data_IF_596012044909
#
_entry.id   IF_596012044909
#
_cell.length_a   1.000
_cell.length_b   1.000
_cell.length_c   1.000
_cell.angle_alpha   90.00
_cell.angle_beta   90.00
_cell.angle_gamma   90.00
#
_symmetry.space_group_name_H-M   'P 1'
#
loop_
_entity.id
_entity.type
_entity.pdbx_description
1 polymer ?
#
# COMPACT_ATOMS: atom_id res chain seq x y z
N UNK A 1 4.38 16.65 31.83
CA UNK A 1 4.80 16.27 30.48
C UNK A 1 6.73 16.24 30.39
N UNK A 2 6.83 17.18 30.24
CA UNK A 2 8.70 16.98 30.30
C UNK A 2 9.43 16.36 31.63
N UNK A 3 9.07 17.18 32.70
CA UNK A 3 9.32 16.27 33.79
C UNK A 3 9.77 14.98 33.72
N UNK A 4 8.34 13.97 33.28
CA UNK A 4 8.58 13.17 32.53
C UNK A 4 9.16 12.73 31.75
N UNK A 5 9.73 13.19 31.25
CA UNK A 5 10.55 12.68 29.91
C UNK A 5 11.97 12.66 30.50
N UNK A 6 12.45 13.60 31.76
CA UNK A 6 13.83 13.15 32.14
C UNK A 6 14.39 14.75 31.04
N UNK A 7 13.19 15.64 30.23
CA UNK A 7 13.71 16.92 29.77
C UNK A 7 14.28 17.66 30.68
N UNK A 8 15.23 17.94 31.83
CA UNK A 8 15.22 19.08 32.79
C UNK A 8 15.90 20.27 31.87
N UNK A 9 16.02 20.37 30.56
CA UNK A 9 16.45 21.38 29.69
C UNK A 9 16.18 23.10 30.51
N UNK A 10 16.39 23.84 31.36
CA UNK A 10 16.34 25.20 31.76
C UNK A 10 16.01 25.85 30.19
N UNK A 11 14.77 26.83 29.50
CA UNK A 11 14.75 26.58 28.17
C UNK A 11 14.73 28.14 28.73
N UNK A 12 16.13 28.75 28.44
CA UNK A 12 16.61 30.51 28.47
C UNK A 12 16.25 31.44 27.45
N UNK A 13 16.41 30.60 26.19
CA UNK A 13 16.19 31.83 24.70
C UNK A 13 14.97 30.85 24.02
N UNK A 14 14.90 31.30 22.35
CA UNK A 14 14.04 30.81 21.76
C UNK A 14 14.66 29.64 20.54
N UNK A 15 16.44 30.15 20.95
CA UNK A 15 17.13 29.45 20.15
C UNK A 15 16.62 27.60 20.85
N UNK A 16 16.92 27.19 22.49
CA UNK A 16 16.58 26.30 22.88
C UNK A 16 15.86 25.47 22.20
N UNK A 17 14.50 25.89 21.79
CA UNK A 17 13.06 25.40 21.29
C UNK A 17 13.64 23.94 20.66
N UNK A 18 14.54 23.84 19.54
CA UNK A 18 15.13 23.30 18.75
C UNK A 18 15.36 21.48 19.20
N UNK A 19 16.05 22.11 20.67
CA UNK A 19 16.95 21.16 21.45
C UNK A 19 15.95 20.46 22.18
N UNK A 20 15.20 21.45 23.04
CA UNK A 20 13.96 20.67 23.57
C UNK A 20 12.75 19.67 23.29
N UNK A 21 13.10 19.94 21.67
CA UNK A 21 11.98 19.42 20.67
C UNK A 21 13.19 18.00 20.41
N UNK A 22 14.07 17.69 20.09
CA UNK A 22 14.55 17.11 19.96
C UNK A 22 14.98 16.18 20.86
N UNK A 23 15.56 16.30 22.60
CA UNK A 23 15.55 15.57 23.47
C UNK A 23 13.96 14.72 23.62
N UNK A 24 12.84 15.84 23.91
CA UNK A 24 11.62 14.78 23.76
C UNK A 24 11.26 14.14 23.06
N UNK A 25 11.88 14.01 22.00
CA UNK A 25 11.33 12.93 20.32
C UNK A 25 12.34 12.21 20.73
N UNK A 26 13.85 11.84 21.08
CA UNK A 26 14.69 10.82 21.75
C UNK A 26 14.28 10.62 22.88
N UNK A 27 13.51 11.07 23.79
CA UNK A 27 12.42 10.55 25.09
C UNK A 27 11.26 9.21 24.58
N UNK A 28 10.45 10.26 23.93
CA UNK A 28 9.07 9.08 23.10
C UNK A 28 9.36 8.35 22.64
N UNK A 29 10.17 8.32 21.76
CA UNK A 29 10.09 7.04 20.69
C UNK A 29 11.04 6.02 21.36
N UNK A 30 12.44 6.74 21.52
CA UNK A 30 13.70 5.63 22.28
C UNK A 30 13.52 5.54 24.00
N UNK A 31 13.61 6.50 24.57
CA UNK A 31 14.03 6.24 26.10
C UNK A 31 12.80 5.14 26.47
N UNK A 32 11.59 5.86 26.39
CA UNK A 32 10.25 4.85 27.30
C UNK A 32 9.98 4.09 26.80
N UNK A 33 10.74 3.31 25.03
CA UNK A 33 10.32 1.72 24.81
C UNK A 33 11.79 1.38 24.68
N UNK A 34 12.69 1.64 25.38
CA UNK A 34 13.83 0.96 25.62
C UNK A 34 13.94 -0.35 25.99
N UNK A 35 13.04 -1.22 26.70
CA UNK A 35 13.16 -2.16 27.20
C UNK A 35 11.92 -3.46 25.68
N UNK A 36 11.30 -2.63 25.21
CA UNK A 36 10.80 -3.07 23.90
C UNK A 36 11.55 -3.14 23.06
N UNK A 37 12.34 -2.22 22.40
CA UNK A 37 13.61 -2.01 21.19
C UNK A 37 14.49 -2.91 21.85
N UNK A 38 14.96 -2.87 23.31
CA UNK A 38 15.99 -4.16 23.99
C UNK A 38 15.61 -5.37 23.59
N UNK A 39 14.27 -6.15 23.92
CA UNK A 39 13.92 -7.65 23.40
C UNK A 39 13.51 -7.56 22.05
N UNK A 40 13.32 -6.36 21.14
CA UNK A 40 13.08 -7.10 19.86
C UNK A 40 14.12 -7.07 19.25
N UNK A 41 15.48 -6.45 19.45
CA UNK A 41 17.22 -6.30 19.04
C UNK A 41 17.10 -8.13 19.77
N UNK A 42 17.44 -8.71 20.90
CA UNK A 42 17.20 -9.43 21.42
C UNK A 42 16.75 -10.76 20.52
N UNK A 43 15.60 -10.50 19.64
CA UNK A 43 14.85 -11.05 19.46
C UNK A 43 15.59 -11.39 17.93
N UNK A 44 15.65 -9.99 17.34
CA UNK A 44 16.60 -10.05 16.00
C UNK A 44 18.28 -10.97 15.75
N UNK A 45 18.49 -10.84 17.50
CA UNK A 45 20.01 -11.77 17.19
C UNK A 45 19.76 -13.09 17.32
N UNK A 46 18.86 -13.64 17.94
CA UNK A 46 18.66 -15.18 18.29
C UNK A 46 19.39 -16.04 16.86
N UNK A 47 18.91 -15.73 15.93
CA UNK A 47 19.27 -16.06 14.38
C UNK A 47 20.43 -15.33 13.69
N UNK A 48 21.09 -14.59 14.14
CA UNK A 48 22.03 -13.56 13.45
C UNK A 48 21.87 -12.47 12.98
N UNK A 49 20.51 -12.30 12.68
CA UNK A 49 19.77 -11.41 11.78
C UNK A 49 20.08 -9.96 12.25
N UNK A 50 20.31 -9.65 13.76
CA UNK A 50 21.51 -7.96 13.73
C UNK A 50 22.12 -8.31 13.66
N UNK A 51 23.11 -8.83 13.48
CA UNK A 51 23.94 -8.87 12.71
C UNK A 51 24.35 -8.60 11.67
N UNK A 52 23.48 -9.35 10.49
CA UNK A 52 23.33 -8.83 9.11
C UNK A 52 22.92 -7.90 9.09
N UNK A 53 21.99 -6.92 9.54
CA UNK A 53 21.22 -5.99 9.90
C UNK A 53 22.60 -4.72 10.16
N UNK A 54 23.71 -4.94 10.44
CA UNK A 54 24.62 -4.04 10.85
C UNK A 54 25.27 -3.89 10.05
N UNK A 55 26.03 -5.20 9.68
CA UNK A 55 26.88 -5.74 8.22
C UNK A 55 26.26 -4.68 6.77
N UNK A 56 25.60 -4.78 6.63
CA UNK A 56 24.56 -4.52 5.34
C UNK A 56 22.92 -3.54 5.64
N UNK A 57 23.48 -2.37 6.06
CA UNK A 57 22.01 -1.67 6.24
C UNK A 57 21.63 -0.99 5.05
N UNK A 58 22.55 -0.80 4.12
CA UNK A 58 21.83 -0.51 3.04
C UNK A 58 21.17 -1.19 2.20
N UNK A 59 21.89 -2.42 2.06
CA UNK A 59 20.99 -3.18 1.46
C UNK A 59 19.33 -3.92 1.92
N UNK A 60 19.33 -3.96 3.77
CA UNK A 60 17.96 -4.46 4.00
C UNK A 60 17.27 -3.07 4.63
N UNK A 61 17.73 -1.58 4.63
CA UNK A 61 16.60 -1.21 5.37
C UNK A 61 15.64 -0.92 4.00
N UNK A 62 15.70 -0.61 2.72
CA UNK A 62 14.67 -0.25 1.42
C UNK A 62 14.37 -1.85 1.62
N UNK A 63 14.45 -2.71 2.24
CA UNK A 63 13.46 -4.36 2.19
C UNK A 63 12.30 -4.48 3.62
N UNK A 64 13.02 -3.45 4.67
CA UNK A 64 12.81 -3.65 5.78
C UNK A 64 11.79 -2.16 6.61
N UNK A 65 12.23 -1.23 5.99
CA UNK A 65 11.78 0.28 6.39
C UNK A 65 10.50 0.08 4.97
N UNK A 66 9.75 1.27 5.12
CA UNK A 66 8.55 1.76 4.49
C UNK A 66 9.85 2.93 3.25
N UNK A 67 9.73 2.38 2.09
CA UNK A 67 10.23 3.16 0.88
C UNK A 67 9.00 3.95 0.46
N UNK A 68 8.95 4.98 0.23
CA UNK A 68 7.92 5.41 -0.98
C UNK A 68 8.47 5.95 -2.01
N UNK A 69 7.70 4.62 -2.70
CA UNK A 69 7.61 4.05 -4.37
C UNK A 69 6.30 4.60 -5.05
N UNK A 70 5.95 5.65 -5.29
CA UNK A 70 4.59 5.80 -6.06
C UNK A 70 3.99 4.67 -6.95
N UNK A 71 3.50 4.32 -6.64
CA UNK A 71 2.61 3.32 -8.32
C UNK A 71 2.02 3.88 -9.62
N UNK A 72 2.45 3.51 -10.68
CA UNK A 72 2.34 4.10 -11.90
C UNK A 72 0.94 3.26 -12.51
N UNK A 73 0.54 3.74 -13.22
CA UNK A 73 -0.70 3.28 -14.05
C UNK A 73 0.31 2.10 -14.54
N UNK A 74 1.13 2.06 -15.24
CA UNK A 74 1.62 1.20 -16.32
C UNK A 74 2.72 0.41 -15.33
N UNK A 75 2.97 0.60 -13.98
CA UNK A 75 3.35 -0.32 -13.47
C UNK A 75 2.35 -1.25 -12.86
N UNK A 76 0.77 -1.07 -13.04
CA UNK A 76 -0.06 -1.71 -11.95
C UNK A 76 -1.09 -2.31 -13.37
N UNK A 77 -0.99 -2.42 -14.49
CA UNK A 77 -0.94 -3.19 -15.49
C UNK A 77 0.11 -4.03 -16.03
N UNK A 78 1.18 -4.24 -16.09
CA UNK A 78 2.27 -4.60 -15.60
C UNK A 78 2.22 -5.74 -14.96
N UNK A 79 1.36 -5.54 -13.68
CA UNK A 79 1.08 -6.25 -12.33
C UNK A 79 0.00 -7.31 -12.37
N UNK A 80 -1.43 -6.81 -13.13
CA UNK A 80 -1.94 -7.50 -13.25
C UNK A 80 -2.28 -7.97 -14.64
N UNK A 81 -2.33 -9.49 -14.32
CA UNK A 81 -2.88 -10.68 -15.86
C UNK A 81 -3.94 -10.64 -15.45
N UNK A 82 -4.81 -10.39 -17.16
CA UNK A 82 -6.33 -10.67 -17.51
C UNK A 82 -6.32 -12.50 -17.83
N UNK A 83 -7.24 -13.23 -17.14
CA UNK A 83 -7.98 -14.54 -17.66
C UNK A 83 -9.03 -14.06 -18.52
N UNK A 84 -8.52 -14.06 -19.55
CA UNK A 84 -9.38 -13.60 -20.75
C UNK A 84 -10.08 -15.14 -21.41
N UNK A 85 -11.33 -14.80 -21.84
CA UNK A 85 -12.11 -16.11 -22.39
C UNK A 85 -11.72 -16.46 -24.04
N UNK A 86 -11.67 -17.37 -24.61
CA UNK A 86 -11.42 -17.38 -25.84
C UNK A 86 -11.48 -16.47 -27.32
N UNK A 87 -10.38 -16.08 -28.03
CA UNK A 87 -10.80 -14.86 -28.74
C UNK A 87 -11.89 -15.88 -29.62
N UNK A 88 -12.33 -14.04 -30.14
CA UNK A 88 -13.43 -14.26 -30.83
C UNK A 88 -15.45 -14.16 -30.09
N UNK A 89 -15.16 -14.94 -29.00
CA UNK A 89 -16.13 -15.12 -27.91
C UNK A 89 -16.86 -14.05 -27.32
N UNK A 90 -18.21 -13.56 -27.70
CA UNK A 90 -18.61 -12.23 -26.99
C UNK A 90 -18.32 -12.29 -25.62
N UNK A 91 -17.93 -12.95 -24.75
CA UNK A 91 -17.07 -12.70 -23.30
C UNK A 91 -15.79 -12.10 -24.06
N UNK A 92 -14.84 -12.51 -24.58
CA UNK A 92 -13.82 -11.46 -25.20
C UNK A 92 -14.13 -10.43 -24.88
N UNK A 93 -14.80 -10.17 -25.83
CA UNK A 93 -15.13 -8.37 -26.51
C UNK A 93 -15.71 -7.76 -25.24
N UNK A 94 -16.59 -8.13 -24.45
CA UNK A 94 -17.16 -7.60 -23.13
C UNK A 94 -15.66 -7.29 -22.19
N UNK A 95 -14.99 -8.45 -21.95
CA UNK A 95 -13.69 -8.31 -21.35
C UNK A 95 -12.74 -6.98 -22.22
N UNK A 96 -12.30 -7.20 -23.37
CA UNK A 96 -11.60 -5.96 -23.72
C UNK A 96 -11.67 -4.80 -23.63
N UNK A 97 -13.70 -4.27 -23.26
CA UNK A 97 -14.12 -3.16 -23.21
C UNK A 97 -13.50 -3.14 -21.85
N UNK A 98 -13.78 -3.69 -20.87
CA UNK A 98 -13.66 -3.62 -19.30
C UNK A 98 -12.19 -3.29 -18.91
N UNK A 99 -11.47 -3.79 -19.95
CA UNK A 99 -9.54 -3.90 -19.68
C UNK A 99 -9.77 -2.59 -20.42
N UNK A 100 -9.83 -1.56 -21.31
CA UNK A 100 -10.01 -0.71 -22.00
C UNK A 100 -9.83 0.23 -21.05
N UNK A 101 -11.05 0.28 -19.93
CA UNK A 101 -11.73 1.11 -18.50
C UNK A 101 -10.93 0.72 -17.78
N UNK A 102 -10.57 -0.42 -17.16
CA UNK A 102 -9.15 -0.23 -16.40
C UNK A 102 -8.15 0.22 -16.86
N UNK A 103 -7.54 0.68 -17.88
CA UNK A 103 -6.28 1.30 -18.13
C UNK A 103 -6.65 2.85 -18.11
N UNK A 104 -7.82 2.98 -18.59
CA UNK A 104 -8.09 4.27 -18.70
C UNK A 104 -8.48 4.81 -16.95
N UNK A 105 -9.42 4.07 -15.95
CA UNK A 105 -9.27 4.42 -14.58
C UNK A 105 -8.04 4.61 -14.00
N UNK A 106 -6.56 3.47 -14.45
CA UNK A 106 -5.45 3.76 -13.67
C UNK A 106 -4.86 5.07 -14.42
N UNK A 107 -4.89 5.31 -15.25
CA UNK A 107 -4.24 6.30 -15.71
C UNK A 107 -4.59 7.81 -14.99
N UNK A 108 -6.36 8.05 -14.63
CA UNK A 108 -7.19 8.62 -13.97
C UNK A 108 -6.55 8.81 -12.61
N UNK A 109 -6.25 7.84 -11.63
CA UNK A 109 -5.47 7.77 -10.49
C UNK A 109 -4.48 8.13 -10.74
N UNK A 110 -3.77 7.80 -10.98
CA UNK A 110 -2.13 8.43 -11.54
C UNK A 110 -2.28 9.75 -11.42
N UNK A 111 -3.42 10.40 -12.49
CA UNK A 111 -3.25 11.63 -12.69
C UNK A 111 -3.97 12.89 -11.79
N UNK A 112 -4.59 11.56 -10.09
CA UNK A 112 -5.56 11.91 -9.48
C UNK A 112 -6.32 12.93 -9.83
N UNK A 113 -7.01 12.24 -11.05
CA UNK A 113 -8.55 12.38 -11.51
C UNK A 113 -9.66 11.40 -11.23
N UNK A 114 -9.56 10.92 -9.81
CA UNK A 114 -10.15 10.19 -8.86
C UNK A 114 -10.27 10.10 -7.61
N UNK A 115 -10.97 10.07 -6.83
CA UNK A 115 -11.51 10.08 -5.33
C UNK A 115 -10.75 9.09 -4.74
N UNK A 116 -9.82 8.27 -4.99
CA UNK A 116 -9.10 7.33 -4.84
C UNK A 116 -7.34 6.98 -5.76
N UNK A 117 -6.74 6.09 -4.82
CA UNK A 117 -5.16 6.19 -5.70
C UNK A 117 -4.77 4.97 -6.18
N UNK A 118 -3.72 4.53 -7.20
CA UNK A 118 -3.34 3.50 -6.79
C UNK A 118 -3.39 2.35 -5.93
N UNK A 119 -2.30 3.13 -4.52
CA UNK A 119 -2.31 2.33 -3.45
C UNK A 119 -3.85 1.86 -3.06
N UNK A 120 -4.63 2.55 -3.42
CA UNK A 120 -6.28 1.58 -2.89
C UNK A 120 -6.61 0.72 -3.88
N UNK A 121 -6.36 0.90 -5.01
CA UNK A 121 -6.36 -0.59 -6.11
C UNK A 121 -6.01 -1.28 -5.46
N UNK A 122 -4.61 -1.14 -5.32
CA UNK A 122 -3.55 -2.18 -4.75
C UNK A 122 -4.20 -2.70 -3.59
N UNK A 123 -4.10 -2.13 -2.55
CA UNK A 123 -4.93 -2.72 -1.01
C UNK A 123 -5.97 -3.36 -1.49
N UNK A 124 -7.48 -2.71 -2.45
CA UNK A 124 -8.55 -3.24 -2.95
C UNK A 124 -8.09 -5.03 -3.02
N UNK A 125 -7.38 -5.00 -4.25
CA UNK A 125 -7.19 -6.53 -5.03
C UNK A 125 -6.21 -7.25 -4.11
N UNK A 126 -5.12 -6.92 -3.46
CA UNK A 126 -4.37 -7.71 -2.81
C UNK A 126 -4.53 -7.71 -0.79
N UNK A 127 -5.00 -6.73 -0.29
CA UNK A 127 -4.57 -6.05 0.87
C UNK A 127 -3.24 -5.70 0.83
N UNK A 128 -2.43 -5.29 -0.11
CA UNK A 128 -1.45 -4.69 0.24
C UNK A 128 -1.13 -2.82 -0.02
N UNK A 129 -1.00 -2.22 1.08
CA UNK A 129 -1.07 -0.94 0.43
C UNK A 129 0.42 -0.45 -0.29
N UNK A 130 0.87 -1.07 -0.63
CA UNK A 130 2.42 -1.16 -1.24
C UNK A 130 3.43 -2.50 -1.64
N UNK A 131 3.82 -2.36 -3.15
CA UNK A 131 4.21 -3.98 -2.98
C UNK A 131 5.44 -3.80 -2.43
N UNK A 132 5.35 -5.48 -1.64
CA UNK A 132 6.47 -5.90 -0.99
C UNK A 132 7.81 -5.87 -1.95
N UNK A 133 8.91 -5.64 -1.63
CA UNK A 133 10.56 -5.52 -2.19
C UNK A 133 9.99 -7.02 -2.48
N UNK A 134 10.10 -8.02 -2.21
CA UNK A 134 10.15 -9.48 -2.49
C UNK A 134 8.81 -9.66 -4.05
N UNK A 135 8.52 -9.12 -4.66
CA UNK A 135 7.25 -8.71 -5.00
C UNK A 135 6.10 -9.57 -4.93
N UNK A 136 5.14 -9.30 -5.66
CA UNK A 136 3.86 -10.26 -4.90
C UNK A 136 3.33 -11.70 -5.73
N UNK A 137 3.34 -12.65 -5.06
CA UNK A 137 3.09 -14.17 -5.19
C UNK A 137 1.92 -14.56 -5.03
N UNK A 138 0.76 -15.83 -5.28
CA UNK A 138 0.86 -15.31 -6.43
C UNK A 138 0.51 -13.93 -7.49
N UNK A 139 1.05 -13.77 -9.17
CA UNK A 139 1.11 -12.33 -9.35
C UNK A 139 -0.67 -11.79 -9.40
N UNK A 140 -1.31 -10.77 -8.93
CA UNK A 140 -2.30 -10.00 -9.32
C UNK A 140 -3.07 -10.38 -10.47
N UNK A 141 -4.54 -10.78 -10.74
CA UNK A 141 -5.31 -11.54 -11.57
C UNK A 141 -6.45 -10.64 -11.89
N UNK A 142 -6.53 -10.46 -13.38
CA UNK A 142 -7.97 -9.85 -13.38
C UNK A 142 -9.20 -11.26 -14.04
N UNK A 143 -10.27 -11.02 -13.19
CA UNK A 143 -11.41 -11.59 -13.74
C UNK A 143 -12.23 -10.67 -13.82
N UNK A 144 -13.39 -11.31 -14.61
CA UNK A 144 -14.50 -10.80 -15.09
C UNK A 144 -15.59 -11.03 -14.44
N UNK A 145 -16.27 -10.34 -13.64
CA UNK A 145 -18.07 -10.71 -13.03
C UNK A 145 -19.25 -10.45 -13.69
N UNK A 146 -19.58 -11.10 -14.48
CA UNK A 146 -21.07 -10.69 -14.64
C UNK A 146 -22.20 -10.02 -14.10
N UNK A 147 -23.49 -9.78 -14.07
CA UNK A 147 -24.06 -8.97 -13.35
C UNK A 147 -23.70 -8.37 -12.11
N UNK A 148 -22.83 -8.07 -12.27
CA UNK A 148 -22.04 -6.83 -10.74
C UNK A 148 -22.19 -5.74 -11.30
N UNK A 149 -22.74 -4.96 -10.90
CA UNK A 149 -22.42 -3.36 -10.82
C UNK A 149 -20.90 -2.61 -10.37
N UNK A 150 -20.44 -3.17 -9.51
CA UNK A 150 -19.33 -3.18 -8.32
C UNK A 150 -18.09 -4.21 -8.80
N UNK A 151 -16.73 -3.80 -9.07
CA UNK A 151 -15.48 -4.63 -8.27
C UNK A 151 -15.51 -5.10 -7.40
N UNK A 152 -15.06 -6.64 -7.69
CA UNK A 152 -14.93 -7.20 -6.49
C UNK A 152 -13.60 -8.22 -6.19
N UNK A 153 -12.69 -8.15 -5.22
CA UNK A 153 -11.66 -9.10 -5.15
C UNK A 153 -11.83 -10.18 -3.83
N UNK A 154 -10.47 -10.57 -4.32
CA UNK A 154 -10.44 -11.36 -3.64
C UNK A 154 -8.55 -11.93 -3.03
N UNK A 155 -8.76 -10.79 -1.89
CA UNK A 155 -7.28 -10.71 -1.98
C UNK A 155 -6.59 -12.25 -1.62
N UNK A 156 -6.86 -12.86 -0.95
CA UNK A 156 -5.89 -14.32 -0.76
C UNK A 156 -5.68 -14.79 -1.77
N UNK A 157 -6.56 -14.39 -3.04
CA UNK A 157 -6.17 -14.97 -4.58
C UNK A 157 -5.03 -14.12 -5.18
N UNK A 158 -5.47 -12.69 -4.52
CA UNK A 158 -4.72 -12.07 -5.61
C UNK A 158 -5.51 -11.30 -7.10
N UNK A 159 -7.18 -11.83 -6.71
CA UNK A 159 -7.97 -11.40 -7.60
C UNK A 159 -8.45 -10.47 -7.71
N UNK A 160 -8.72 -9.57 -8.48
CA UNK A 160 -9.60 -8.63 -8.92
C UNK A 160 -11.16 -8.66 -10.06
N UNK A 161 -11.84 -8.50 -9.75
CA UNK A 161 -13.44 -8.78 -10.09
C UNK A 161 -13.50 -7.61 -11.66
N UNK A 162 -13.87 -7.63 -12.65
CA UNK A 162 -13.90 -5.98 -12.89
C UNK A 162 -15.14 -6.46 -13.47
N UNK A 163 -16.27 -5.37 -13.48
CA UNK A 163 -18.00 -5.85 -13.91
C UNK A 163 -17.85 -5.31 -15.93
N UNK A 164 -19.31 -5.90 -16.11
CA UNK A 164 -19.39 -5.55 -17.48
C UNK A 164 -19.77 -4.28 -17.32
N UNK A 165 -19.76 -2.96 -17.71
CA UNK A 165 -20.37 -1.58 -17.74
C UNK A 165 -20.15 -1.27 -19.07
N UNK A 166 -21.42 -0.15 -19.72
CA UNK A 166 -21.76 0.37 -20.55
C UNK A 166 -20.70 1.73 -21.21
N UNK A 167 -20.41 2.14 -20.18
CA UNK A 167 -19.57 3.40 -20.31
C UNK A 167 -18.81 4.24 -19.39
N UNK A 168 -17.44 4.44 -19.64
CA UNK A 168 -16.17 4.72 -18.56
C UNK A 168 -16.60 5.71 -17.67
N UNK A 169 -17.82 6.58 -17.39
CA UNK A 169 -18.53 7.28 -16.43
C UNK A 169 -18.77 6.54 -15.16
N UNK A 170 -19.78 5.44 -15.51
CA UNK A 170 -20.59 4.29 -14.83
C UNK A 170 -19.45 3.41 -14.19
N UNK A 171 -18.70 2.92 -15.00
CA UNK A 171 -17.48 2.17 -14.61
C UNK A 171 -16.31 3.10 -13.51
N UNK A 172 -16.08 3.89 -13.47
CA UNK A 172 -15.08 5.22 -12.67
C UNK A 172 -15.75 5.33 -11.56
N UNK A 173 -17.16 5.66 -11.21
CA UNK A 173 -17.98 6.09 -10.12
C UNK A 173 -18.31 4.75 -9.33
N UNK A 174 -18.31 3.70 -10.05
CA UNK A 174 -19.04 2.39 -9.04
C UNK A 174 -17.41 1.85 -8.63
N UNK A 175 -16.19 1.88 -9.12
CA UNK A 175 -14.80 1.53 -8.85
C UNK A 175 -14.51 2.70 -7.56
N UNK A 176 -14.84 4.30 -7.66
CA UNK A 176 -14.43 5.18 -6.67
C UNK A 176 -15.39 4.44 -5.38
N UNK A 177 -16.69 4.03 -5.62
CA UNK A 177 -17.97 3.69 -4.46
C UNK A 177 -17.27 2.00 -3.49
N UNK A 178 -16.62 1.52 -4.54
CA UNK A 178 -16.44 0.30 -4.22
C UNK A 178 -15.15 0.09 -2.85
N UNK A 179 -14.08 0.76 -3.49
CA UNK A 179 -12.47 1.37 -3.19
C UNK A 179 -12.80 1.75 -1.68
N UNK A 180 -13.71 2.67 -1.97
CA UNK A 180 -13.76 4.06 -0.32
C UNK A 180 -14.73 3.19 0.60
N UNK A 181 -15.68 2.46 0.37
CA UNK A 181 -16.42 1.69 1.06
C UNK A 181 -15.83 0.04 1.37
N UNK A 182 -14.40 -0.28 0.59
CA UNK A 182 -13.87 -1.25 1.21
C UNK A 182 -12.39 -1.00 1.68
N UNK A 183 -12.11 0.15 2.38
CA UNK A 183 -10.57 0.66 3.57
C UNK A 183 -9.06 -0.49 3.62
N UNK A 184 -10.02 -2.02 3.75
CA UNK A 184 -9.00 -2.94 4.24
C UNK A 184 -8.90 -2.96 5.83
N UNK A 185 -7.95 -4.28 6.26
CA UNK A 185 -8.71 -4.27 8.01
C UNK A 185 -7.62 -3.16 8.39
N UNK A 186 -7.87 -2.75 9.54
CA UNK A 186 -6.96 -1.90 10.35
C UNK A 186 -7.50 -0.22 9.98
N UNK A 187 -8.10 0.05 9.00
CA UNK A 187 -7.89 1.39 8.56
C UNK A 187 -9.32 2.04 9.20
N UNK A 188 -9.44 2.56 10.21
CA UNK A 188 -10.25 3.56 11.08
C UNK A 188 -9.84 4.87 11.18
#
# INVERSE_FOLDING_TARGET
MFQTAGCFLHVKSSEDRQTVVEEYLRWYILHRNQSVIQRFKEGLASLQFLTALQQHPCVLAPLLCHSQNNLTAADMERLFSPHLSPAGSNSHQKEGKALGFWANFLLDCEEKATAVSLEDVLLFATGLASLPPAGITPLPCIEFVPNSPFPMSNTCANTLKLPFLETYSVFKTNMEFALQNSPGFGCI
#
